data_IF_718888115639
#
_entry.id   IF_718888115639
#
_cell.length_a   1.000
_cell.length_b   1.000
_cell.length_c   1.000
_cell.angle_alpha   90.00
_cell.angle_beta   90.00
_cell.angle_gamma   90.00
#
_symmetry.space_group_name_H-M   'P 1'
#
loop_
_entity.id
_entity.type
_entity.pdbx_description
1 polymer ?
#
# COMPACT_ATOMS: atom_id res chain seq x y z
N UNK A 1 -6.27 -13.56 12.40
CA UNK A 1 -5.34 -13.28 11.53
C UNK A 1 -6.06 -11.81 10.57
N UNK A 2 -5.36 -11.34 10.07
CA UNK A 2 -5.44 -10.13 9.02
C UNK A 2 -5.70 -10.47 7.68
N UNK A 3 -6.06 -10.26 6.41
CA UNK A 3 -6.22 -10.63 5.56
C UNK A 3 -5.48 -10.10 4.80
N UNK A 4 -5.85 -9.47 3.33
CA UNK A 4 -5.52 -8.42 2.64
C UNK A 4 -5.58 -7.32 2.39
N UNK A 5 -4.56 -6.17 3.81
CA UNK A 5 -4.91 -5.12 4.21
C UNK A 5 -4.15 -4.91 4.56
N UNK A 6 -3.45 -3.64 4.21
CA UNK A 6 -2.42 -2.56 5.00
C UNK A 6 -2.52 -1.52 5.28
N UNK A 7 -1.72 -1.11 6.57
CA UNK A 7 -1.75 0.93 6.38
C UNK A 7 -0.58 1.29 6.30
N UNK A 8 -0.50 2.67 5.52
CA UNK A 8 0.98 2.99 5.74
C UNK A 8 0.65 4.59 6.50
N UNK A 9 1.69 4.83 6.96
CA UNK A 9 1.48 6.02 7.80
C UNK A 9 2.47 7.07 6.73
N UNK A 10 2.00 8.32 6.69
CA UNK A 10 2.25 9.42 5.94
C UNK A 10 3.89 10.55 6.45
N UNK A 11 4.81 10.54 6.06
CA UNK A 11 5.63 10.48 6.97
C UNK A 11 6.02 11.81 5.93
N UNK A 12 6.16 13.44 6.63
CA UNK A 12 6.48 14.49 6.47
C UNK A 12 5.46 15.24 4.85
N UNK A 13 4.01 15.15 5.53
CA UNK A 13 3.62 15.21 4.33
C UNK A 13 3.51 14.45 2.74
N UNK A 14 3.88 13.56 2.84
CA UNK A 14 3.81 12.39 1.43
C UNK A 14 5.77 12.82 1.01
N UNK A 15 6.65 13.24 1.98
CA UNK A 15 7.74 12.79 1.51
C UNK A 15 8.38 11.08 1.27
N UNK A 16 7.40 10.59 2.24
CA UNK A 16 7.83 9.23 2.56
C UNK A 16 6.68 8.66 2.80
N UNK A 17 6.52 7.47 3.23
CA UNK A 17 5.80 6.06 3.36
C UNK A 17 6.05 5.25 4.57
N UNK A 18 5.63 4.74 5.89
CA UNK A 18 6.04 4.05 6.23
C UNK A 18 4.99 2.85 7.07
N UNK A 19 4.77 1.77 6.59
CA UNK A 19 3.92 0.50 6.89
C UNK A 19 4.12 0.16 8.37
N UNK A 20 2.81 0.50 8.69
CA UNK A 20 2.57 0.27 10.28
C UNK A 20 1.92 -1.09 10.48
N UNK A 21 0.96 -1.54 9.40
CA UNK A 21 0.22 -2.87 9.24
C UNK A 21 0.30 -2.90 8.16
N UNK A 22 0.94 -4.49 8.21
CA UNK A 22 0.49 -5.33 6.96
C UNK A 22 -0.15 -6.79 7.57
N UNK A 23 -1.27 -7.14 6.64
CA UNK A 23 -1.97 -8.26 6.89
C UNK A 23 -1.36 -9.44 6.58
N UNK A 24 -1.63 -10.27 7.83
CA UNK A 24 -0.65 -11.99 7.52
C UNK A 24 -0.83 -12.51 6.16
N UNK A 25 -1.90 -12.31 5.77
CA UNK A 25 -2.01 -13.01 4.53
C UNK A 25 -1.19 -12.53 3.33
N UNK A 26 -1.36 -11.44 3.42
CA UNK A 26 -0.82 -10.87 1.94
C UNK A 26 0.82 -10.83 2.18
N UNK A 27 1.51 -10.62 3.39
CA UNK A 27 2.98 -10.84 4.05
C UNK A 27 3.04 -12.11 3.62
N UNK A 28 2.66 -13.59 4.01
CA UNK A 28 2.24 -14.82 3.65
C UNK A 28 2.52 -14.91 2.27
N UNK A 29 1.95 -14.57 1.07
CA UNK A 29 1.58 -13.96 0.04
C UNK A 29 2.59 -13.96 -1.13
N UNK A 30 3.21 -12.93 -0.43
CA UNK A 30 4.29 -11.75 -1.21
C UNK A 30 6.27 -12.39 -0.16
N UNK A 31 6.14 -13.58 0.29
CA UNK A 31 7.10 -14.35 1.85
C UNK A 31 7.96 -12.61 2.04
N UNK A 32 7.18 -11.70 2.43
CA UNK A 32 7.94 -10.54 2.96
C UNK A 32 6.68 -9.97 4.18
N UNK A 33 7.48 -9.54 5.14
CA UNK A 33 6.54 -8.50 6.20
C UNK A 33 7.70 -7.51 5.67
N UNK A 34 6.30 -6.02 5.44
CA UNK A 34 7.51 -4.94 5.41
C UNK A 34 7.07 -3.82 6.57
N UNK A 35 6.14 -4.53 7.68
CA UNK A 35 5.54 -4.02 9.14
C UNK A 35 7.19 -3.06 9.50
N UNK A 36 6.99 -2.05 9.45
CA UNK A 36 8.32 -0.47 9.59
C UNK A 36 8.81 -0.48 8.87
N UNK A 37 8.82 -0.81 7.71
CA UNK A 37 9.90 -0.56 6.94
C UNK A 37 9.16 0.79 6.08
N UNK A 38 9.91 1.30 5.72
CA UNK A 38 9.75 2.49 4.67
C UNK A 38 9.97 2.39 3.50
N UNK A 39 9.03 2.91 2.64
CA UNK A 39 8.44 2.88 1.11
C UNK A 39 9.55 2.97 0.08
N UNK A 40 10.56 4.09 0.85
CA UNK A 40 11.98 4.37 0.07
C UNK A 40 12.97 3.14 0.12
N UNK A 41 13.08 2.25 1.32
CA UNK A 41 13.64 1.06 1.29
C UNK A 41 13.24 0.14 0.75
N UNK A 42 12.16 -0.11 0.13
CA UNK A 42 11.42 -0.59 -0.59
C UNK A 42 11.37 -0.54 -2.55
N UNK A 43 12.00 0.49 -2.64
CA UNK A 43 11.77 1.72 -3.98
C UNK A 43 12.27 0.44 -4.89
N UNK A 44 12.66 -1.13 -5.33
CA UNK A 44 13.43 -1.74 -5.80
C UNK A 44 12.38 -2.32 -6.68
N UNK A 45 11.21 -2.36 -7.34
CA UNK A 45 9.92 -3.03 -7.81
C UNK A 45 8.97 -2.16 -8.30
N UNK A 46 8.87 -2.57 -9.74
CA UNK A 46 7.65 -1.63 -10.33
C UNK A 46 6.51 -1.55 -9.71
N UNK A 47 6.15 -2.46 -8.41
CA UNK A 47 4.91 -2.63 -7.96
C UNK A 47 5.24 -1.49 -6.79
N UNK A 48 6.11 -1.49 -6.14
CA UNK A 48 6.31 -0.22 -5.07
C UNK A 48 6.23 0.79 -5.61
N UNK A 49 7.13 1.25 -6.96
CA UNK A 49 6.65 2.11 -7.69
C UNK A 49 5.48 2.86 -8.10
N UNK A 50 4.81 1.78 -8.05
CA UNK A 50 3.20 2.57 -8.63
C UNK A 50 2.44 2.55 -7.34
N UNK A 51 2.64 1.48 -6.20
CA UNK A 51 1.89 1.99 -5.25
C UNK A 51 2.61 3.27 -4.39
N UNK A 52 4.02 3.81 -4.80
CA UNK A 52 4.03 5.39 -4.23
C UNK A 52 3.46 6.32 -5.15
N UNK A 53 3.49 6.34 -6.33
CA UNK A 53 2.50 6.89 -7.53
C UNK A 53 0.53 7.08 -6.92
N UNK A 54 0.11 5.45 -6.17
CA UNK A 54 -1.34 5.38 -5.72
C UNK A 54 -1.35 6.53 -4.79
N UNK A 55 0.04 6.10 -3.92
CA UNK A 55 -0.11 7.40 -2.48
C UNK A 55 -0.25 8.96 -2.63
N UNK A 56 0.75 8.73 -3.49
CA UNK A 56 1.01 10.41 -3.65
C UNK A 56 -0.17 11.16 -4.48
N UNK A 57 -1.02 10.15 -5.07
CA UNK A 57 -2.53 10.71 -5.48
C UNK A 57 -3.36 10.48 -4.65
N UNK A 58 -3.24 9.73 -3.56
CA UNK A 58 -4.44 10.04 -2.23
C UNK A 58 -3.84 11.10 -1.11
N UNK A 59 -2.63 11.38 -1.06
CA UNK A 59 -2.05 12.59 0.15
C UNK A 59 -2.96 14.31 -0.96
N UNK A 60 -2.55 14.16 -2.12
CA UNK A 60 -2.26 15.30 -3.32
C UNK A 60 -3.95 15.41 -3.10
N UNK A 61 -4.47 14.75 -3.72
CA UNK A 61 -6.18 14.42 -3.76
C UNK A 61 -7.04 14.93 -2.35
N UNK A 62 -6.42 14.23 -1.78
CA UNK A 62 -7.69 14.00 -0.20
C UNK A 62 -8.72 12.90 -0.81
N UNK A 63 -8.73 11.95 -1.69
CA UNK A 63 -9.38 11.42 -2.48
C UNK A 63 -9.19 9.77 -2.40
N UNK A 64 -10.35 9.01 -2.32
CA UNK A 64 -10.05 7.45 -2.37
C UNK A 64 -9.42 7.36 -4.13
N UNK A 65 -8.54 5.90 -3.64
CA UNK A 65 -7.82 5.59 -5.33
C UNK A 65 -8.11 4.47 -5.26
N UNK A 66 -8.84 3.60 -6.56
CA UNK A 66 -9.14 2.63 -7.00
C UNK A 66 -7.62 1.90 -7.98
N UNK A 67 -7.23 0.74 -7.97
CA UNK A 67 -6.33 0.58 -8.52
C UNK A 67 -6.45 -0.91 -8.98
N UNK A 68 -6.45 -1.53 -10.06
CA UNK A 68 -6.75 -2.56 -10.40
C UNK A 68 -7.53 -3.08 -11.90
N UNK A 69 -7.47 -4.12 -12.71
CA UNK A 69 -6.79 -5.38 -12.33
C UNK A 69 -5.15 -5.13 -12.52
N UNK A 70 -4.32 -5.59 -11.47
CA UNK A 70 -3.09 -5.43 -11.94
C UNK A 70 -2.28 -6.79 -11.44
N UNK A 71 -1.35 -7.01 -11.78
CA UNK A 71 -0.78 -8.63 -11.48
C UNK A 71 0.42 -7.85 -10.62
N UNK A 72 -0.13 -9.07 -9.58
CA UNK A 72 1.31 -8.82 -8.18
C UNK A 72 1.89 -10.29 -8.38
N UNK A 73 3.28 -10.11 -8.61
CA UNK A 73 4.36 -11.09 -8.56
C UNK A 73 4.50 -11.56 -6.62
N UNK A 74 3.68 -12.85 -6.72
CA UNK A 74 3.54 -13.72 -5.19
C UNK A 74 4.85 -14.53 -5.42
N UNK A 75 5.44 -15.40 -6.66
CA UNK A 75 7.07 -15.55 -6.35
C UNK A 75 7.63 -15.53 -7.48
N UNK A 76 9.00 -15.92 -8.28
CA UNK A 76 9.67 -15.70 -9.34
C UNK A 76 8.89 -16.12 -10.54
N UNK A 77 7.76 -17.17 -10.40
CA UNK A 77 7.08 -17.72 -11.31
C UNK A 77 5.68 -17.44 -11.13
N UNK A 78 5.12 -16.83 -10.37
CA UNK A 78 3.72 -17.28 -10.01
C UNK A 78 3.30 -15.20 -9.99
N UNK A 79 2.08 -14.95 -10.87
CA UNK A 79 1.25 -13.85 -10.24
C UNK A 79 -0.02 -14.25 -10.02
N UNK A 80 -0.81 -13.02 -9.35
CA UNK A 80 -2.16 -13.25 -9.02
C UNK A 80 -2.82 -11.68 -9.55
N UNK A 81 -3.85 -11.84 -10.48
CA UNK A 81 -4.77 -10.81 -10.22
C UNK A 81 -5.28 -9.76 -9.15
N UNK A 82 -4.99 -8.53 -9.02
CA UNK A 82 -5.51 -8.12 -7.61
C UNK A 82 -6.10 -7.01 -8.26
N UNK A 83 -6.86 -6.26 -7.61
CA UNK A 83 -7.71 -5.03 -7.45
C UNK A 83 -7.50 -4.84 -6.25
N UNK A 84 -6.91 -3.41 -5.84
CA UNK A 84 -6.93 -2.56 -4.60
C UNK A 84 -7.35 -0.88 -4.46
N UNK A 85 -7.91 -0.66 -3.09
CA UNK A 85 -8.45 0.45 -2.97
C UNK A 85 -7.92 1.23 -1.71
N UNK A 86 -7.09 2.34 -1.90
CA UNK A 86 -6.56 3.24 -0.69
C UNK A 86 -7.13 4.09 -0.91
N UNK A 87 -7.31 4.29 0.60
CA UNK A 87 -8.44 5.31 1.26
C UNK A 87 -7.57 6.14 1.87
N UNK A 88 -7.59 7.40 1.94
CA UNK A 88 -7.21 8.87 2.89
C UNK A 88 -7.50 8.79 4.82
N UNK A 89 -6.80 8.10 5.82
CA UNK A 89 -7.09 8.55 7.23
C UNK A 89 -6.83 9.49 7.51
N UNK A 90 -7.40 10.32 7.92
CA UNK A 90 -7.40 11.51 8.94
C UNK A 90 -7.66 11.46 10.63
N UNK A 91 -6.84 12.31 11.41
CA UNK A 91 -7.03 12.24 12.56
C UNK A 91 -8.19 13.71 12.68
N UNK A 92 -7.61 14.61 12.14
CA UNK A 92 -8.48 16.15 12.67
C UNK A 92 -8.85 16.35 11.52
N UNK A 93 -8.87 16.30 10.14
CA UNK A 93 -9.47 16.61 8.79
C UNK A 93 -8.38 17.53 7.91
N UNK A 94 -7.23 17.85 8.48
CA UNK A 94 -6.47 19.05 8.01
C UNK A 94 -5.61 18.27 6.92
N UNK A 95 -4.70 17.29 7.34
CA UNK A 95 -4.14 16.15 6.66
C UNK A 95 -4.31 15.07 6.36
N UNK A 96 -3.39 14.70 5.41
CA UNK A 96 -4.08 12.96 6.15
C UNK A 96 -2.52 12.21 6.66
N UNK A 97 -3.02 11.25 7.38
CA UNK A 97 -2.21 10.95 8.40
C UNK A 97 -1.58 9.77 8.20
N UNK A 98 -2.42 8.77 7.24
CA UNK A 98 -2.21 7.61 7.43
C UNK A 98 -3.10 6.99 5.95
N UNK A 99 -2.40 5.78 5.08
CA UNK A 99 -3.65 5.59 3.96
C UNK A 99 -3.44 3.61 4.50
N UNK A 100 -4.73 3.27 4.34
CA UNK A 100 -5.50 2.48 4.36
C UNK A 100 -5.72 1.63 3.06
N UNK A 101 -5.43 0.64 2.92
CA UNK A 101 -5.15 -0.52 1.67
C UNK A 101 -5.86 -1.55 1.70
N UNK A 102 -6.58 -1.65 0.88
CA UNK A 102 -7.27 -2.61 1.38
C UNK A 102 -7.38 -3.44 -0.60
N UNK A 103 -7.27 -4.78 -0.28
CA UNK A 103 -6.60 -5.64 -1.74
C UNK A 103 -7.44 -6.55 -2.15
N UNK A 104 -7.85 -6.76 -2.95
CA UNK A 104 -9.02 -7.89 -3.33
C UNK A 104 -8.27 -8.97 -4.46
N UNK A 105 -8.77 -10.32 -3.97
CA UNK A 105 -7.93 -11.16 -5.50
C UNK A 105 -8.81 -10.83 -6.85
N UNK A 106 -8.66 -10.94 -7.51
CA UNK A 106 -9.46 -11.03 -8.96
C UNK A 106 -9.22 -12.58 -9.50
#
# INVERSE_FOLDING_TARGET
MLGWISIARVIDQGADYRFSLIGSEFADAIKSDMTGYHMSELLHSAFMERTRAIFDTVIRYRTPVQNGPTQLQIDKRDHKQIESLSLPLTRSGDEVDAILIGIALA
#
